data_IF_200418729625
#
_entry.id   IF_200418729625
#
_cell.length_a   1.000
_cell.length_b   1.000
_cell.length_c   1.000
_cell.angle_alpha   90.00
_cell.angle_beta   90.00
_cell.angle_gamma   90.00
#
_symmetry.space_group_name_H-M   'P 1'
#
loop_
_entity.id
_entity.type
_entity.pdbx_description
1 polymer ?
#
# COMPACT_ATOMS: atom_id res chain seq x y z
N UNK A 1 -26.87 32.94 1.29
CA UNK A 1 -27.50 31.31 0.16
C UNK A 1 -26.07 30.95 -0.57
N UNK A 2 -25.24 32.32 -0.19
CA UNK A 2 -23.31 32.18 -1.19
C UNK A 2 -22.73 30.61 -0.01
N UNK A 3 -22.90 30.89 1.00
CA UNK A 3 -22.05 30.15 1.62
C UNK A 3 -22.18 28.70 1.92
N UNK A 4 -23.14 28.07 1.58
CA UNK A 4 -23.54 26.56 1.22
C UNK A 4 -22.95 25.95 -0.10
N UNK A 5 -23.00 27.08 -1.08
CA UNK A 5 -22.30 26.45 -2.39
C UNK A 5 -21.07 26.06 -2.64
N UNK A 6 -19.85 27.03 -1.57
CA UNK A 6 -18.93 27.26 -1.57
C UNK A 6 -18.25 26.04 -0.59
N UNK A 7 -19.43 25.84 0.34
CA UNK A 7 -18.91 24.80 1.23
C UNK A 7 -19.15 22.85 0.51
N UNK A 8 -19.51 23.42 -0.32
CA UNK A 8 -20.21 21.97 -1.56
C UNK A 8 -19.08 21.96 -2.49
N UNK A 9 -18.71 22.84 -2.88
CA UNK A 9 -17.27 23.15 -3.96
C UNK A 9 -16.17 22.81 -3.19
N UNK A 10 -15.71 22.97 -2.13
CA UNK A 10 -14.91 22.68 -1.42
C UNK A 10 -14.52 21.33 -0.54
N UNK A 11 -15.91 20.69 -0.58
CA UNK A 11 -15.97 19.06 -0.15
C UNK A 11 -15.90 18.87 -1.52
N UNK A 12 -16.24 18.85 -2.82
CA UNK A 12 -16.03 18.93 -3.93
C UNK A 12 -14.63 18.58 -4.43
N UNK A 13 -14.07 19.81 -4.53
CA UNK A 13 -12.58 19.63 -4.60
C UNK A 13 -11.99 19.10 -3.49
N UNK A 14 -11.71 18.83 -2.31
CA UNK A 14 -11.43 17.98 -1.53
C UNK A 14 -11.37 16.55 -1.59
N UNK A 15 -12.67 16.09 -2.86
CA UNK A 15 -12.44 14.79 -3.25
C UNK A 15 -11.59 14.54 -4.50
N UNK A 16 -11.56 15.26 -5.18
CA UNK A 16 -10.79 15.47 -6.25
C UNK A 16 -9.04 15.46 -6.47
N UNK A 17 -8.63 15.51 -5.30
CA UNK A 17 -7.23 15.26 -4.84
C UNK A 17 -6.70 14.18 -5.35
N UNK A 18 -5.29 14.93 -5.97
CA UNK A 18 -4.62 13.42 -7.41
C UNK A 18 -3.89 12.39 -5.63
N UNK A 19 -4.19 12.66 -4.79
CA UNK A 19 -3.35 12.03 -3.83
C UNK A 19 -4.88 10.23 -3.97
N UNK A 20 -5.85 11.09 -3.93
CA UNK A 20 -6.37 9.92 -3.64
C UNK A 20 -6.15 9.03 -5.16
N UNK A 21 -6.09 9.13 -6.03
CA UNK A 21 -5.85 8.31 -7.51
C UNK A 21 -4.78 7.56 -7.19
N UNK A 22 -3.22 7.47 -6.38
CA UNK A 22 -2.69 7.16 -6.29
C UNK A 22 -3.23 6.11 -4.76
N UNK A 23 -3.46 6.62 -3.97
CA UNK A 23 -4.23 6.04 -2.69
C UNK A 23 -5.02 4.89 -3.18
N UNK A 24 -6.29 4.83 -4.32
CA UNK A 24 -6.88 3.50 -4.81
C UNK A 24 -5.93 2.72 -5.54
N UNK A 25 -4.72 3.15 -6.67
CA UNK A 25 -3.82 2.61 -7.54
C UNK A 25 -3.26 1.61 -6.44
N UNK A 26 -3.02 2.18 -5.50
CA UNK A 26 -1.74 1.00 -3.91
C UNK A 26 -3.01 0.41 -3.48
N UNK A 27 -4.33 0.99 -3.46
CA UNK A 27 -5.09 -0.10 -2.35
C UNK A 27 -5.37 -1.55 -3.61
N UNK A 28 -5.46 -1.47 -4.90
CA UNK A 28 -5.86 -2.55 -5.75
C UNK A 28 -4.95 -3.22 -6.14
N UNK A 29 -3.35 -2.26 -6.05
CA UNK A 29 -2.31 -3.23 -6.63
C UNK A 29 -2.67 -4.27 -5.08
N UNK A 30 -2.80 -3.76 -3.84
CA UNK A 30 -2.28 -4.16 -2.63
C UNK A 30 -3.07 -5.61 -2.78
N UNK A 31 -4.24 -5.17 -3.24
CA UNK A 31 -5.28 -6.23 -2.76
C UNK A 31 -4.68 -7.49 -4.08
N UNK A 32 -4.69 -6.97 -4.77
CA UNK A 32 -4.49 -7.63 -5.92
C UNK A 32 -2.89 -8.43 -5.59
N UNK A 33 -1.83 -8.39 -5.47
CA UNK A 33 -0.49 -8.83 -4.54
C UNK A 33 -0.96 -9.89 -3.60
N UNK A 34 -2.02 -9.23 -2.85
CA UNK A 34 -2.15 -9.97 -1.39
C UNK A 34 -2.95 -11.17 -2.36
N UNK A 35 -3.94 -11.38 -2.75
CA UNK A 35 -4.75 -12.12 -3.00
C UNK A 35 -3.56 -13.39 -4.21
N UNK A 36 -2.44 -12.91 -4.82
CA UNK A 36 -1.77 -13.41 -5.46
C UNK A 36 -0.83 -14.37 -4.41
N UNK A 37 -0.60 -14.11 -3.78
CA UNK A 37 0.51 -14.44 -2.17
C UNK A 37 -0.03 -15.31 -1.96
N UNK A 38 -1.39 -15.10 -1.17
CA UNK A 38 -2.70 -16.40 -0.19
C UNK A 38 -2.80 -17.19 -1.39
N UNK A 39 -2.75 -17.11 -2.34
CA UNK A 39 -2.99 -18.37 -3.23
C UNK A 39 -1.92 -19.31 -3.97
N UNK A 40 -1.01 -18.42 -4.17
CA UNK A 40 0.30 -19.63 -4.73
C UNK A 40 1.27 -19.48 -3.61
N UNK A 41 1.33 -20.63 -3.02
CA UNK A 41 2.08 -21.29 -2.60
C UNK A 41 3.78 -21.23 -3.14
N UNK A 42 4.75 -20.31 -1.83
CA UNK A 42 6.19 -20.51 -2.11
C UNK A 42 6.75 -19.37 -2.83
N UNK A 43 6.12 -18.47 -3.23
CA UNK A 43 6.55 -17.38 -4.27
C UNK A 43 7.41 -16.14 -3.49
N UNK A 44 7.20 -16.09 -1.58
CA UNK A 44 8.08 -15.05 -1.27
C UNK A 44 9.12 -16.11 -0.46
N UNK A 45 8.83 -17.31 -0.64
CA UNK A 45 9.95 -18.16 -0.11
C UNK A 45 10.83 -18.44 -1.23
N UNK A 46 10.71 -18.43 -2.53
CA UNK A 46 11.37 -18.41 -3.84
C UNK A 46 12.44 -16.98 -3.51
N UNK A 47 11.70 -15.82 -3.25
CA UNK A 47 12.30 -15.16 -3.80
C UNK A 47 13.14 -14.29 -2.33
N UNK A 48 12.99 -15.03 -0.93
CA UNK A 48 13.89 -14.55 0.20
C UNK A 48 14.94 -15.55 0.49
N UNK A 49 15.98 -16.02 -0.27
CA UNK A 49 16.69 -16.73 -0.09
C UNK A 49 16.47 -17.68 0.92
N UNK A 50 17.31 -18.67 1.47
CA UNK A 50 17.30 -19.94 2.50
C UNK A 50 17.22 -19.25 4.07
N UNK A 51 17.78 -18.07 4.29
CA UNK A 51 17.62 -17.37 5.64
C UNK A 51 16.48 -17.37 5.93
N UNK A 52 15.51 -17.14 4.81
CA UNK A 52 13.90 -16.47 5.77
C UNK A 52 12.57 -17.53 4.80
N UNK A 53 13.56 -18.86 4.81
CA UNK A 53 12.42 -20.21 4.47
C UNK A 53 11.32 -20.31 4.87
N UNK A 54 11.10 -19.41 6.18
CA UNK A 54 10.02 -19.60 7.27
C UNK A 54 9.04 -18.74 7.69
N UNK A 55 9.28 -17.60 5.91
CA UNK A 55 7.94 -16.79 5.88
C UNK A 55 6.70 -17.03 6.21
N UNK A 56 5.62 -16.26 7.08
CA UNK A 56 4.20 -16.92 6.68
C UNK A 56 3.69 -16.41 5.60
N UNK A 57 4.16 -16.59 4.71
CA UNK A 57 3.36 -16.63 3.32
C UNK A 57 2.01 -15.40 3.34
N UNK A 58 1.45 -16.90 3.61
CA UNK A 58 -0.70 -16.82 3.70
C UNK A 58 -0.55 -15.71 4.82
N UNK A 59 -0.11 -15.43 5.56
CA UNK A 59 -0.57 -14.22 6.75
C UNK A 59 0.31 -12.81 5.96
N UNK A 60 1.46 -12.78 5.39
CA UNK A 60 1.85 -11.86 4.49
C UNK A 60 0.74 -11.14 3.90
N UNK A 61 -0.05 -12.58 2.81
CA UNK A 61 -0.36 -11.97 1.64
C UNK A 61 -1.85 -11.75 2.35
N UNK A 62 -2.54 -12.23 3.46
CA UNK A 62 -4.11 -12.05 3.78
C UNK A 62 -3.81 -10.61 4.57
N UNK A 63 -2.46 -10.15 5.23
CA UNK A 63 -2.38 -8.76 5.93
C UNK A 63 -2.02 -8.06 4.89
N UNK A 64 -1.88 -8.03 3.50
CA UNK A 64 -1.60 -7.18 2.41
C UNK A 64 -2.86 -6.86 1.86
N UNK A 65 -3.50 -7.82 1.15
CA UNK A 65 -5.49 -7.82 1.33
C UNK A 65 -6.00 -7.00 2.07
N UNK A 66 -5.80 -7.44 3.41
CA UNK A 66 -7.13 -6.73 4.39
C UNK A 66 -6.66 -5.15 4.72
N UNK A 67 -5.15 -4.72 4.49
CA UNK A 67 -4.27 -3.39 4.50
C UNK A 67 -5.13 -2.70 3.14
N UNK A 68 -5.35 -3.35 1.89
CA UNK A 68 -5.82 -2.93 0.93
C UNK A 68 -7.63 -2.50 0.91
N UNK A 69 -8.00 -3.60 1.46
CA UNK A 69 -9.54 -3.29 1.49
C UNK A 69 -9.75 -2.46 2.83
N UNK A 70 -9.14 -2.12 3.74
CA UNK A 70 -9.29 -1.34 4.73
C UNK A 70 -9.10 0.44 3.87
N UNK A 71 -7.72 0.16 3.47
CA UNK A 71 -7.63 1.42 2.62
C UNK A 71 -8.52 1.79 1.68
N UNK A 72 -9.72 1.18 0.82
CA UNK A 72 -10.23 1.11 -0.54
C UNK A 72 -11.84 1.82 0.17
N UNK A 73 -11.84 1.18 1.85
CA UNK A 73 -12.83 1.37 2.45
C UNK A 73 -12.79 2.80 3.21
N UNK A 74 -11.69 3.36 3.53
CA UNK A 74 -10.89 4.68 4.04
C UNK A 74 -11.42 5.43 2.76
N UNK A 75 -11.09 5.59 1.80
CA UNK A 75 -10.94 6.03 0.60
C UNK A 75 -12.49 6.94 0.46
N UNK A 76 -13.57 5.14 0.27
CA UNK A 76 -14.85 5.24 -0.10
C UNK A 76 -15.52 6.21 1.08
N UNK A 77 -15.66 5.70 1.88
CA UNK A 77 -16.12 6.28 3.17
C UNK A 77 -15.91 7.62 3.73
N UNK A 78 -14.45 8.45 2.96
CA UNK A 78 -13.92 9.11 3.20
C UNK A 78 -13.39 9.58 4.50
N UNK A 79 -13.04 8.23 5.23
CA UNK A 79 -12.67 8.24 6.79
C UNK A 79 -11.38 8.84 6.98
N UNK A 80 -10.53 9.21 7.78
CA UNK A 80 -9.45 10.05 7.72
C UNK A 80 -8.73 8.90 8.26
N UNK A 81 -9.33 8.35 9.47
CA UNK A 81 -8.41 7.68 10.32
C UNK A 81 -7.91 6.00 9.95
N UNK A 82 -9.05 5.87 8.99
CA UNK A 82 -9.06 4.72 7.91
C UNK A 82 -7.95 4.64 6.77
N UNK A 83 -7.76 5.76 6.48
CA UNK A 83 -7.21 6.19 5.43
C UNK A 83 -5.04 5.90 5.65
N UNK A 84 -5.04 6.49 6.72
CA UNK A 84 -4.20 6.96 7.72
C UNK A 84 -3.16 5.70 8.11
N UNK A 85 -4.21 4.87 8.73
CA UNK A 85 -3.89 3.50 9.66
C UNK A 85 -3.09 2.59 8.31
N UNK A 86 -4.35 2.03 7.48
CA UNK A 86 -4.31 1.59 6.40
C UNK A 86 -2.59 1.85 5.30
N UNK A 87 -2.46 3.14 5.04
CA UNK A 87 -1.20 3.84 4.77
C UNK A 87 -0.01 3.44 5.32
N UNK A 88 0.03 3.57 6.82
CA UNK A 88 1.15 3.34 7.58
C UNK A 88 1.35 1.52 7.44
N UNK A 89 0.27 0.80 7.64
CA UNK A 89 0.38 -1.01 7.60
C UNK A 89 1.01 -1.14 6.07
N UNK A 90 0.25 -0.95 4.95
CA UNK A 90 0.98 -0.93 3.69
C UNK A 90 2.09 -0.31 3.19
N UNK A 91 2.56 0.67 3.73
CA UNK A 91 3.94 1.37 3.67
C UNK A 91 4.77 0.17 4.31
N UNK A 92 5.00 -0.28 5.60
CA UNK A 92 5.39 -1.09 6.32
C UNK A 92 5.59 -2.63 5.69
N UNK A 93 4.55 -2.97 5.32
CA UNK A 93 4.81 -4.30 4.18
C UNK A 93 5.32 -4.48 3.54
N UNK A 94 4.78 -3.37 2.59
CA UNK A 94 5.88 -3.08 1.35
C UNK A 94 7.54 -2.44 1.72
N UNK A 95 7.33 -2.27 2.78
CA UNK A 95 8.72 -1.69 2.89
C UNK A 95 9.48 -3.01 3.12
N UNK A 96 8.94 -4.16 4.18
CA UNK A 96 9.49 -5.15 4.39
C UNK A 96 9.81 -6.05 3.33
N UNK A 97 9.01 -6.51 1.99
CA UNK A 97 9.03 -6.94 1.44
C UNK A 97 10.09 -6.49 -0.52
N UNK A 98 10.34 -5.11 0.22
CA UNK A 98 11.40 -4.48 -0.86
C UNK A 98 12.68 -4.51 -0.13
N UNK A 99 12.92 -4.56 1.86
CA UNK A 99 13.73 -5.38 2.19
C UNK A 99 14.14 -6.23 1.94
N UNK A 100 13.51 -7.23 1.77
CA UNK A 100 13.78 -9.01 1.29
C UNK A 100 14.34 -8.92 0.00
N UNK A 101 13.70 -8.38 -0.87
CA UNK A 101 13.97 -8.21 -2.51
C UNK A 101 15.51 -7.63 -2.75
N UNK A 102 15.85 -6.66 -1.57
CA UNK A 102 17.10 -6.19 -1.82
C UNK A 102 17.99 -7.03 -1.30
N UNK A 103 17.68 -7.98 -0.16
CA UNK A 103 18.45 -8.33 0.34
C UNK A 103 19.09 -9.72 -0.53
N UNK A 104 18.01 -10.26 -0.63
CA UNK A 104 17.69 -11.49 -2.41
C UNK A 104 19.09 -10.83 -3.01
N UNK A 105 18.73 -9.49 -3.77
CA UNK A 105 19.28 -9.25 -4.64
C UNK A 105 20.91 -8.92 -4.41
N UNK A 106 21.71 -8.69 -3.48
CA UNK A 106 22.42 -8.95 -2.68
C UNK A 106 23.43 -9.89 -2.04
N UNK A 107 22.41 -11.31 -1.77
CA UNK A 107 22.83 -12.28 -1.45
C UNK A 107 22.97 -13.62 -2.86
N UNK A 108 22.38 -13.47 -3.69
CA UNK A 108 22.42 -14.10 -4.85
C UNK A 108 23.12 -13.51 -5.82
N UNK A 109 23.23 -12.45 -5.71
CA UNK A 109 24.07 -11.70 -7.26
C UNK A 109 23.49 -11.47 -8.33
N UNK A 110 21.69 -11.95 -8.08
CA UNK A 110 20.95 -11.21 -9.38
C UNK A 110 19.89 -10.86 -8.41
N UNK A 111 19.57 -9.40 -9.38
CA UNK A 111 18.41 -8.67 -9.04
C UNK A 111 17.12 -9.45 -8.79
N UNK A 112 15.98 -9.62 -7.92
CA UNK A 112 15.01 -10.23 -7.87
C UNK A 112 13.98 -9.34 -9.06
N UNK A 113 13.97 -10.11 -10.34
CA UNK A 113 12.89 -9.27 -11.22
C UNK A 113 11.95 -8.63 -11.05
N UNK A 114 11.19 -8.90 -9.61
CA UNK A 114 10.54 -7.83 -9.18
C UNK A 114 10.38 -6.61 -8.03
N UNK A 115 11.79 -6.50 -8.06
CA UNK A 115 12.52 -5.93 -6.76
C UNK A 115 12.14 -4.32 -6.99
N UNK A 116 12.17 -3.62 -8.52
CA UNK A 116 11.42 -2.47 -8.78
C UNK A 116 10.01 -2.39 -9.19
N UNK A 117 9.20 -3.00 -9.43
CA UNK A 117 7.87 -2.74 -8.21
C UNK A 117 7.63 -2.72 -7.18
N UNK A 118 8.30 -3.97 -6.30
CA UNK A 118 7.95 -3.53 -5.32
C UNK A 118 8.52 -2.07 -4.46
N UNK A 119 9.66 -1.43 -5.06
CA UNK A 119 9.89 -0.58 -4.86
C UNK A 119 9.20 0.94 -4.91
N UNK A 120 8.89 0.69 -6.08
CA UNK A 120 8.44 1.47 -6.81
C UNK A 120 6.72 1.89 -5.60
N UNK A 121 6.06 0.88 -5.66
CA UNK A 121 4.78 0.52 -4.96
C UNK A 121 5.26 1.11 -3.58
N UNK A 122 6.52 0.50 -2.84
CA UNK A 122 6.44 1.58 -1.52
C UNK A 122 6.53 3.10 -1.75
N UNK A 123 7.86 3.62 -3.22
CA UNK A 123 7.35 5.03 -3.08
C UNK A 123 6.48 5.64 -3.29
N UNK A 124 5.38 4.78 -4.05
CA UNK A 124 3.72 5.39 -4.14
C UNK A 124 3.54 5.40 -3.33
N UNK A 125 3.28 4.19 -1.97
CA UNK A 125 2.92 4.61 -0.22
C UNK A 125 3.84 5.29 0.31
N UNK A 126 4.82 6.02 0.51
CA UNK A 126 5.58 7.00 1.17
C UNK A 126 4.81 8.35 0.68
N UNK A 127 4.81 8.42 -0.54
CA UNK A 127 4.03 9.82 -1.10
C UNK A 127 2.77 9.80 -0.88
N UNK A 128 2.04 9.29 -0.66
CA UNK A 128 0.58 9.20 -0.34
C UNK A 128 0.70 9.34 1.36
N UNK A 129 1.68 8.84 1.75
CA UNK A 129 1.73 9.19 3.57
C UNK A 129 2.19 10.20 3.82
N UNK A 130 3.73 11.00 2.74
CA UNK A 130 3.93 12.07 3.18
C UNK A 130 3.20 13.21 2.70
N UNK A 131 2.10 12.57 2.00
CA UNK A 131 1.24 13.84 1.20
C UNK A 131 0.37 15.13 2.11
N UNK A 132 0.02 13.96 3.51
CA UNK A 132 -0.70 14.32 4.91
C UNK A 132 -1.81 14.28 4.30
N UNK A 133 -2.46 13.86 3.62
CA UNK A 133 -4.30 14.57 3.49
C UNK A 133 -5.39 13.85 4.51
N UNK A 134 -4.36 13.71 5.60
CA UNK A 134 -5.00 13.55 6.62
C UNK A 134 -5.02 14.69 8.13
N UNK A 135 -4.43 16.12 7.26
CA UNK A 135 -5.17 17.17 7.69
C UNK A 135 -6.33 17.76 7.21
N UNK A 136 -7.38 16.99 7.58
CA UNK A 136 -8.67 18.52 7.19
C UNK A 136 -8.77 18.57 9.17
N UNK A 137 -9.14 20.29 8.99
CA UNK A 137 -8.83 21.04 10.13
C UNK A 137 -10.06 21.10 10.81
N UNK A 138 -10.12 20.95 12.26
CA UNK A 138 -11.01 20.49 13.31
C UNK A 138 -11.52 22.15 12.69
#
# INVERSE_FOLDING_TARGET
MENTKLKKELIHAKSKRPSDFWGYAIATVSILHGDFIYRIDGYLVTHAEPYLSKLPEKGIGLFLLFAGVIKLVGLISRNKYLKKISIWMLSAIWGGLSFVSITYSFGTGYPDPYYIFMIFVLVACLRVSSKGDYKYDA
#
